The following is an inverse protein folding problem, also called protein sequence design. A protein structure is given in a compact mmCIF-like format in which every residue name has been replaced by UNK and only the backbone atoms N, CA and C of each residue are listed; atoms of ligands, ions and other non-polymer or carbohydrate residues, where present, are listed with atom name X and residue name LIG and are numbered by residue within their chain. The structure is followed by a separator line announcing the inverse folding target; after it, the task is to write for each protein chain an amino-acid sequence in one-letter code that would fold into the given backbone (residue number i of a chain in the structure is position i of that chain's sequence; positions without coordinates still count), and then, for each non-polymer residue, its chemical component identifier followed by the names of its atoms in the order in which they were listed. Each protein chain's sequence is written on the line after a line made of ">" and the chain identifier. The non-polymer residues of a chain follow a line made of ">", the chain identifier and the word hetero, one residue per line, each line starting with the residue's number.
data_IF_959289850375
#
_entry.id   IF_959289850375
#
_cell.length_a   1.000
_cell.length_b   1.000
_cell.length_c   1.000
_cell.angle_alpha   90.00
_cell.angle_beta   90.00
_cell.angle_gamma   90.00
#
_symmetry.space_group_name_H-M   'P 1'
#
loop_
_entity.id
_entity.type
_entity.pdbx_description
1 polymer ?
#
# COMPACT_ATOMS: atom_id res chain seq x y z
N UNK A 1 3.92 -76.73 10.75
CA UNK A 1 3.77 -76.19 9.18
C UNK A 1 4.06 -74.88 9.33
N UNK A 2 5.18 -74.96 7.69
CA UNK A 2 5.54 -73.50 7.85
C UNK A 2 4.71 -72.45 7.41
N UNK A 3 4.88 -71.12 7.78
CA UNK A 3 3.87 -69.91 7.96
C UNK A 3 3.93 -69.20 6.52
N UNK A 4 3.48 -69.40 5.67
CA UNK A 4 2.55 -68.79 4.31
C UNK A 4 3.57 -67.85 4.38
N UNK A 5 4.07 -67.35 3.06
CA UNK A 5 5.09 -65.96 2.77
C UNK A 5 4.18 -65.70 2.84
N UNK A 6 4.25 -63.92 3.36
CA UNK A 6 3.17 -62.40 3.06
C UNK A 6 3.16 -62.27 1.78
N UNK A 7 2.45 -61.88 1.19
CA UNK A 7 1.97 -61.66 -0.23
C UNK A 7 2.20 -60.57 -0.39
N UNK A 8 2.48 -59.70 0.52
CA UNK A 8 2.74 -57.94 0.57
C UNK A 8 4.53 -57.19 0.41
N UNK A 9 5.21 -58.12 0.44
CA UNK A 9 6.26 -57.92 0.61
C UNK A 9 7.02 -56.91 -0.26
N UNK A 10 6.40 -56.56 -1.82
CA UNK A 10 7.12 -56.02 -2.58
C UNK A 10 6.10 -54.63 -2.81
N UNK A 11 4.77 -55.01 -2.71
CA UNK A 11 3.91 -53.89 -2.46
C UNK A 11 3.46 -53.03 -1.72
N UNK A 12 4.44 -51.64 -1.27
CA UNK A 12 4.76 -51.01 -1.00
C UNK A 12 3.90 -49.99 -2.10
N UNK A 13 2.71 -49.51 -2.50
CA UNK A 13 2.75 -48.13 -3.68
C UNK A 13 2.63 -47.48 -2.24
N UNK A 14 3.74 -46.49 -2.60
CA UNK A 14 3.82 -45.56 -1.46
C UNK A 14 2.33 -44.50 -2.07
N UNK A 15 1.66 -44.60 -1.34
CA UNK A 15 0.54 -43.44 -1.14
C UNK A 15 0.54 -42.49 -0.60
N UNK A 16 0.91 -41.59 -2.05
CA UNK A 16 1.90 -40.20 -0.92
C UNK A 16 0.19 -39.24 -0.67
N UNK A 17 -0.05 -38.76 0.32
CA UNK A 17 -0.77 -37.85 0.33
C UNK A 17 -0.34 -36.17 -0.06
N UNK A 18 -0.74 -36.26 -1.05
CA UNK A 18 -0.41 -34.57 -1.73
C UNK A 18 -1.60 -33.50 -1.46
N UNK A 19 -0.76 -32.75 -0.58
CA UNK A 19 -1.64 -31.24 -0.21
C UNK A 19 -2.23 -30.99 -1.30
N UNK A 20 -3.17 -30.92 -2.32
CA UNK A 20 -3.77 -29.89 -2.72
C UNK A 20 -4.52 -28.41 -2.53
N UNK A 21 -3.96 -27.37 -2.65
CA UNK A 21 -4.39 -26.23 -2.41
C UNK A 21 -5.35 -25.43 -3.51
N UNK A 22 -5.82 -24.60 -3.31
CA UNK A 22 -6.29 -23.45 -4.12
C UNK A 22 -6.26 -22.89 -4.98
N UNK A 23 -4.58 -23.08 -5.43
CA UNK A 23 -3.92 -22.63 -6.39
C UNK A 23 -3.93 -24.08 -7.65
N UNK A 24 -4.20 -24.94 -6.97
CA UNK A 24 -3.96 -26.14 -8.05
C UNK A 24 -5.45 -26.71 -8.24
N UNK A 25 -6.51 -26.42 -7.91
CA UNK A 25 -7.10 -26.88 -7.76
C UNK A 25 -7.97 -26.01 -8.99
N UNK A 26 -7.51 -24.42 -9.21
CA UNK A 26 -7.84 -22.99 -10.02
C UNK A 26 -7.27 -23.83 -11.60
N UNK A 27 -5.51 -23.87 -11.14
CA UNK A 27 -5.04 -24.31 -12.10
C UNK A 27 -4.86 -25.77 -12.67
N UNK A 28 -4.54 -26.72 -12.52
CA UNK A 28 -4.29 -28.27 -12.86
C UNK A 28 -5.78 -28.95 -12.65
N UNK A 29 -6.53 -28.82 -11.77
CA UNK A 29 -7.91 -29.61 -11.96
C UNK A 29 -9.10 -30.31 -13.22
N UNK A 30 -9.43 -31.09 -13.06
CA UNK A 30 -10.74 -31.08 -14.26
C UNK A 30 -11.32 -30.42 -14.45
N UNK A 31 -11.84 -28.96 -12.67
CA UNK A 31 -12.87 -28.20 -13.01
C UNK A 31 -12.02 -27.26 -12.94
N UNK A 32 -10.43 -27.25 -13.40
CA UNK A 32 -9.79 -25.32 -14.21
C UNK A 32 -10.60 -24.69 -14.43
N UNK A 33 -10.96 -25.29 -15.74
CA UNK A 33 -11.73 -24.04 -16.68
C UNK A 33 -13.09 -23.30 -16.45
N UNK A 34 -13.49 -24.07 -15.50
CA UNK A 34 -14.87 -23.95 -14.95
C UNK A 34 -14.58 -22.61 -14.09
N UNK A 35 -13.22 -23.04 -13.12
CA UNK A 35 -13.10 -22.10 -11.58
C UNK A 35 -12.39 -21.03 -12.63
N UNK A 36 -11.66 -20.79 -13.73
CA UNK A 36 -11.06 -19.27 -14.51
C UNK A 36 -11.85 -18.86 -15.34
N UNK A 37 -13.27 -19.36 -15.59
CA UNK A 37 -14.36 -18.60 -16.14
C UNK A 37 -15.01 -18.02 -14.76
N UNK A 38 -15.56 -18.39 -13.94
CA UNK A 38 -15.84 -17.75 -12.84
C UNK A 38 -15.21 -16.71 -12.70
N UNK A 39 -14.12 -16.86 -11.88
CA UNK A 39 -13.09 -15.79 -11.64
C UNK A 39 -13.12 -14.95 -12.91
N UNK A 40 -13.31 -14.79 -13.69
CA UNK A 40 -13.32 -14.15 -14.72
C UNK A 40 -14.44 -12.98 -15.26
N UNK A 41 -15.28 -13.82 -15.07
CA UNK A 41 -16.91 -13.36 -15.05
C UNK A 41 -17.36 -12.72 -13.69
N UNK A 42 -16.48 -12.68 -12.42
CA UNK A 42 -16.70 -11.96 -11.97
C UNK A 42 -15.89 -10.92 -11.52
N UNK A 43 -14.83 -10.77 -11.78
CA UNK A 43 -14.07 -9.58 -12.03
C UNK A 43 -14.59 -8.79 -12.98
N UNK A 44 -14.83 -9.37 -14.26
CA UNK A 44 -15.29 -8.24 -15.04
C UNK A 44 -16.76 -7.64 -14.56
N UNK A 45 -17.31 -8.13 -13.51
CA UNK A 45 -18.80 -7.28 -12.72
C UNK A 45 -18.27 -6.52 -12.62
N UNK A 46 -17.04 -6.84 -11.71
CA UNK A 46 -16.88 -5.78 -10.81
C UNK A 46 -16.18 -4.63 -11.11
N UNK A 47 -15.74 -4.60 -12.30
CA UNK A 47 -15.09 -3.78 -13.01
C UNK A 47 -15.80 -2.91 -13.71
N UNK A 48 -17.67 -4.04 -14.55
CA UNK A 48 -18.24 -3.06 -15.35
C UNK A 48 -18.99 -2.75 -14.22
N UNK A 49 -19.38 -2.90 -13.19
CA UNK A 49 -20.24 -2.03 -11.82
C UNK A 49 -19.39 -0.79 -11.00
N UNK A 50 -18.27 -1.02 -11.00
CA UNK A 50 -17.30 0.17 -10.36
C UNK A 50 -17.77 0.92 -11.29
N UNK A 51 -17.23 0.99 -12.90
CA UNK A 51 -17.21 1.74 -13.68
C UNK A 51 -18.46 2.70 -13.96
N UNK A 52 -19.73 1.72 -13.75
CA UNK A 52 -20.91 2.28 -14.01
C UNK A 52 -21.31 3.50 -12.24
N UNK A 53 -20.93 2.98 -11.45
CA UNK A 53 -20.87 3.51 -9.87
C UNK A 53 -20.58 5.10 -10.57
N UNK A 54 -19.13 5.29 -11.45
CA UNK A 54 -18.61 6.48 -11.29
C UNK A 54 -19.38 7.23 -12.79
N UNK A 55 -19.53 6.57 -13.88
CA UNK A 55 -20.33 7.36 -15.19
C UNK A 55 -21.61 7.53 -14.74
N UNK A 56 -22.58 7.31 -13.62
CA UNK A 56 -23.63 7.45 -13.13
C UNK A 56 -23.46 9.04 -12.28
N UNK A 57 -22.36 9.14 -11.56
CA UNK A 57 -22.30 10.07 -10.93
C UNK A 57 -21.78 11.27 -11.77
N UNK A 58 -21.23 10.88 -13.14
CA UNK A 58 -20.69 12.32 -13.70
C UNK A 58 -21.47 12.53 -15.06
N UNK A 59 -22.19 11.96 -15.35
CA UNK A 59 -23.60 12.45 -15.90
C UNK A 59 -24.65 13.13 -15.57
N UNK A 60 -25.29 12.56 -14.20
CA UNK A 60 -26.57 13.18 -13.77
C UNK A 60 -26.22 14.97 -13.18
N UNK A 61 -26.21 15.68 -13.89
CA UNK A 61 -26.43 17.06 -13.05
C UNK A 61 -26.87 17.41 -12.31
N UNK A 62 -26.66 17.25 -11.25
CA UNK A 62 -27.19 17.74 -10.22
C UNK A 62 -25.45 18.29 -9.26
N UNK A 63 -25.25 19.44 -9.52
CA UNK A 63 -24.02 20.51 -9.76
C UNK A 63 -24.58 20.42 -7.72
N UNK A 64 -23.84 19.50 -7.35
CA UNK A 64 -24.02 19.71 -5.64
C UNK A 64 -22.27 19.26 -5.86
N UNK A 65 -21.41 20.23 -5.37
CA UNK A 65 -20.13 20.31 -5.37
C UNK A 65 -19.51 18.67 -5.11
N UNK A 66 -19.10 17.98 -5.50
CA UNK A 66 -18.56 16.74 -5.91
C UNK A 66 -17.30 16.84 -4.73
N UNK A 67 -17.79 16.45 -3.27
CA UNK A 67 -16.77 16.28 -1.85
C UNK A 67 -15.71 15.48 -3.47
N UNK A 68 -14.53 15.95 -3.68
CA UNK A 68 -13.48 15.72 -3.94
C UNK A 68 -12.76 14.90 -3.07
N UNK A 69 -12.66 13.51 -3.05
CA UNK A 69 -12.37 12.67 -2.13
C UNK A 69 -10.81 13.35 -2.03
N UNK A 70 -10.70 14.17 -0.81
CA UNK A 70 -9.75 14.45 -0.34
C UNK A 70 -8.92 13.48 0.36
N UNK A 71 -8.40 12.59 -0.22
CA UNK A 71 -7.13 11.97 0.12
C UNK A 71 -6.78 12.60 0.62
N UNK A 72 -6.38 12.66 1.82
CA UNK A 72 -5.93 13.11 2.66
C UNK A 72 -4.05 13.11 2.73
N UNK A 73 -3.39 12.89 1.32
CA UNK A 73 -2.41 13.30 1.24
C UNK A 73 -2.29 14.91 0.67
N UNK A 74 -2.01 15.18 1.61
CA UNK A 74 -1.34 16.63 1.72
C UNK A 74 0.00 16.49 0.66
N UNK A 75 0.05 16.98 0.02
CA UNK A 75 1.16 16.27 -1.02
C UNK A 75 2.57 16.52 -0.46
N UNK A 76 3.29 15.44 -0.53
CA UNK A 76 4.40 15.78 0.11
C UNK A 76 5.15 16.80 -0.50
N UNK A 77 6.29 17.49 -0.18
CA UNK A 77 7.32 18.82 -0.14
C UNK A 77 8.30 17.99 -1.58
N UNK A 78 7.56 18.12 -2.95
CA UNK A 78 8.59 18.21 -3.97
C UNK A 78 7.62 17.29 -4.64
N UNK A 79 6.47 16.92 -4.74
CA UNK A 79 5.37 16.55 -5.29
C UNK A 79 5.04 16.99 -6.05
N UNK A 80 4.98 16.77 -7.39
CA UNK A 80 4.08 17.52 -8.62
C UNK A 80 3.10 17.01 -9.01
N UNK A 81 2.28 17.98 -9.49
CA UNK A 81 0.88 18.33 -9.79
C UNK A 81 1.01 18.46 -11.29
N UNK A 82 0.21 17.23 -11.79
CA UNK A 82 0.00 17.13 -13.51
C UNK A 82 -1.42 18.77 -13.66
N UNK A 83 -0.48 19.38 -14.32
CA UNK A 83 -1.21 20.62 -14.69
C UNK A 83 -2.65 19.99 -15.61
N UNK A 84 -3.42 20.89 -16.58
CA UNK A 84 -4.26 20.68 -17.07
C UNK A 84 -3.81 20.98 -18.52
N UNK A 85 -2.78 21.46 -18.47
CA UNK A 85 -1.44 21.27 -19.68
C UNK A 85 -0.70 20.11 -20.33
N UNK A 86 -0.57 19.43 -18.92
CA UNK A 86 -0.35 18.27 -19.30
C UNK A 86 1.37 18.27 -18.41
N UNK A 87 1.80 19.28 -18.17
CA UNK A 87 2.92 19.86 -17.57
C UNK A 87 3.08 19.34 -15.74
N UNK A 88 4.22 19.01 -15.32
CA UNK A 88 4.59 19.19 -14.33
C UNK A 88 4.58 20.33 -13.76
N UNK A 89 4.32 20.71 -12.82
CA UNK A 89 3.89 21.81 -11.66
C UNK A 89 4.69 21.32 -10.74
N UNK A 90 5.59 22.19 -10.07
CA UNK A 90 5.76 22.08 -8.77
C UNK A 90 4.65 22.62 -7.80
N UNK A 91 4.21 21.88 -6.58
CA UNK A 91 2.91 22.08 -5.38
C UNK A 91 3.14 23.00 -4.64
N UNK A 92 2.96 24.45 -5.30
CA UNK A 92 3.15 25.38 -3.79
C UNK A 92 1.70 25.88 -2.99
N UNK A 93 2.62 24.67 -1.90
CA UNK A 93 1.45 24.91 -0.85
C UNK A 93 0.36 25.31 -1.03
N UNK A 94 -0.77 24.27 -1.20
CA UNK A 94 -2.23 24.41 -1.53
C UNK A 94 -2.52 25.38 -0.34
N UNK A 95 -2.91 26.81 -0.67
CA UNK A 95 -3.81 28.04 -0.53
C UNK A 95 -5.26 27.54 -0.19
N UNK A 96 -5.78 26.86 0.52
CA UNK A 96 -6.77 26.25 0.76
C UNK A 96 -7.04 25.45 1.65
N UNK A 97 -7.71 26.48 3.02
CA UNK A 97 -7.90 25.89 4.03
C UNK A 97 -8.05 24.29 4.38
N UNK A 98 -7.30 23.30 5.01
CA UNK A 98 -7.32 22.58 5.10
C UNK A 98 -7.56 22.37 6.57
N UNK A 99 -9.06 21.68 6.62
CA UNK A 99 -8.96 20.97 8.71
C UNK A 99 -7.99 20.26 8.70
N UNK A 100 -6.80 21.63 9.91
CA UNK A 100 -5.26 21.14 9.86
C UNK A 100 -5.22 19.45 10.49
N UNK A 101 -4.67 19.11 9.71
CA UNK A 101 -5.04 17.51 10.46
C UNK A 101 -4.49 17.30 11.85
N UNK A 102 -5.58 16.76 12.61
CA UNK A 102 -5.54 17.23 13.33
C UNK A 102 -4.70 15.92 14.71
N UNK A 103 -4.04 14.82 13.59
CA UNK A 103 -3.30 13.72 14.17
C UNK A 103 -1.83 13.46 13.62
N UNK A 104 -0.82 12.89 14.18
CA UNK A 104 0.78 12.49 13.80
C UNK A 104 0.60 12.14 12.31
N UNK A 105 1.21 12.97 11.59
CA UNK A 105 1.46 12.36 9.75
C UNK A 105 1.72 10.83 9.93
N UNK A 106 2.59 10.11 10.34
CA UNK A 106 2.88 8.47 10.43
C UNK A 106 1.92 7.92 11.14
N UNK A 107 1.86 8.30 12.54
CA UNK A 107 0.67 7.22 12.89
C UNK A 107 -0.87 7.57 13.06
N UNK A 108 -1.05 9.05 12.72
CA UNK A 108 -2.49 9.39 12.95
C UNK A 108 -3.21 9.51 14.66
N UNK A 109 -2.44 9.50 15.42
CA UNK A 109 -2.51 9.29 16.69
C UNK A 109 -2.97 10.83 17.21
N UNK A 110 -4.10 11.20 17.79
CA UNK A 110 -4.24 12.84 17.93
C UNK A 110 -2.79 13.10 19.73
N UNK A 111 -2.15 13.42 19.39
CA UNK A 111 -1.26 13.71 20.38
C UNK A 111 -1.06 15.56 20.84
N UNK A 112 -1.08 15.96 22.07
CA UNK A 112 -0.87 17.19 22.28
C UNK A 112 0.36 18.09 21.65
N UNK A 113 1.52 17.10 21.67
CA UNK A 113 2.69 17.69 21.67
C UNK A 113 3.20 16.99 20.54
N UNK A 114 3.16 18.20 19.34
CA UNK A 114 3.95 17.67 17.47
C UNK A 114 4.78 18.81 17.62
N UNK A 115 5.79 18.28 16.13
CA UNK A 115 6.97 19.25 15.84
C UNK A 115 6.50 19.46 13.91
N UNK A 116 6.59 20.39 13.37
CA UNK A 116 7.11 19.81 11.89
C UNK A 116 8.06 19.13 11.75
N UNK A 117 7.71 18.45 10.47
CA UNK A 117 8.92 17.39 9.90
C UNK A 117 9.86 18.67 8.81
N UNK A 118 10.76 19.10 9.32
CA UNK A 118 11.66 19.94 8.45
C UNK A 118 11.69 19.18 6.96
N UNK A 119 11.05 18.21 6.13
CA UNK A 119 11.40 17.83 5.33
C UNK A 119 9.97 17.93 4.52
N UNK A 120 8.73 17.31 4.79
CA UNK A 120 7.62 17.73 4.31
C UNK A 120 6.41 18.29 5.16
N UNK A 121 6.60 19.23 6.03
CA UNK A 121 6.00 20.21 7.10
C UNK A 121 4.88 19.89 7.99
N UNK A 122 4.60 18.60 7.49
CA UNK A 122 3.66 17.60 7.91
C UNK A 122 3.82 17.02 9.47
N UNK A 123 2.82 17.76 10.34
CA UNK A 123 3.00 17.66 12.36
C UNK A 123 3.23 15.98 12.17
N UNK A 124 4.41 15.59 13.06
CA UNK A 124 4.40 14.53 13.52
C UNK A 124 4.74 14.15 15.04
N UNK A 125 4.35 13.35 15.79
CA UNK A 125 4.46 13.22 17.37
C UNK A 125 5.70 12.68 17.36
N UNK A 126 6.47 13.18 18.82
CA UNK A 126 7.97 12.75 19.46
C UNK A 126 7.92 11.33 19.12
N UNK A 127 7.47 10.18 19.53
CA UNK A 127 7.48 8.68 18.94
C UNK A 127 8.11 8.45 17.29
N UNK A 128 6.84 9.29 16.23
CA UNK A 128 7.55 9.27 15.32
C UNK A 128 8.40 10.80 14.31
N UNK A 129 9.26 11.11 15.16
CA UNK A 129 10.43 12.34 14.61
C UNK A 129 11.77 11.89 14.97
N UNK A 130 12.66 11.66 13.68
CA UNK A 130 13.94 11.37 14.29
C UNK A 130 14.72 12.73 13.95
N UNK A 131 15.97 12.27 14.48
CA UNK A 131 16.97 13.67 14.17
C UNK A 131 17.64 13.34 13.21
N UNK A 132 18.50 14.14 11.98
CA UNK A 132 19.47 13.26 11.33
C UNK A 132 20.45 13.71 11.39
N UNK A 133 21.38 13.08 11.12
CA UNK A 133 22.97 12.90 12.13
C UNK A 133 23.60 13.79 11.16
N UNK A 134 23.11 14.06 10.17
CA UNK A 134 24.01 15.83 9.16
C UNK A 134 23.67 16.54 9.65
N UNK A 135 22.12 17.03 9.16
CA UNK A 135 21.80 18.25 9.40
C UNK A 135 20.68 18.38 11.02
N UNK A 136 20.87 17.61 11.54
CA UNK A 136 20.18 17.58 13.10
C UNK A 136 18.78 18.46 13.02
N UNK A 137 18.43 18.63 11.93
CA UNK A 137 16.94 18.76 11.62
C UNK A 137 15.96 17.47 12.25
N UNK A 138 15.06 17.90 12.36
CA UNK A 138 13.82 17.05 13.26
C UNK A 138 12.64 16.44 11.65
N UNK A 139 12.77 15.16 11.53
CA UNK A 139 12.25 14.47 10.24
C UNK A 139 11.05 13.69 10.49
N UNK A 140 10.30 13.34 10.15
CA UNK A 140 9.38 12.04 10.21
C UNK A 140 9.93 11.07 10.01
N UNK A 141 9.31 9.89 10.38
CA UNK A 141 10.30 8.50 9.94
C UNK A 141 10.51 8.01 8.62
N UNK A 142 8.84 8.55 7.66
CA UNK A 142 8.72 8.64 6.39
C UNK A 142 9.71 9.57 5.65
N UNK A 143 10.21 10.89 6.32
CA UNK A 143 11.32 11.43 5.60
C UNK A 143 12.79 11.41 5.84
N UNK A 144 12.94 9.96 6.26
CA UNK A 144 14.19 9.87 6.96
C UNK A 144 14.77 8.54 6.52
N UNK A 145 15.62 8.38 6.21
CA UNK A 145 16.96 6.57 5.42
C UNK A 145 17.46 6.12 6.94
N UNK A 146 17.59 5.00 6.96
CA UNK A 146 18.75 4.58 8.26
C UNK A 146 20.04 3.60 7.22
N UNK A 147 20.81 4.25 6.50
CA UNK A 147 22.21 4.40 6.64
C UNK A 147 22.99 2.90 7.71
N UNK A 148 22.87 2.08 7.06
CA UNK A 148 23.75 0.88 7.38
C UNK A 148 25.13 0.83 7.16
N UNK A 149 25.24 1.48 5.81
CA UNK A 149 27.04 1.45 5.79
C UNK A 149 28.17 1.10 6.77
N UNK A 150 28.10 1.92 7.78
CA UNK A 150 29.13 2.29 8.92
C UNK A 150 29.13 1.44 9.99
N UNK A 151 29.59 1.73 11.34
CA UNK A 151 29.74 0.93 11.83
C UNK A 151 28.70 0.87 13.09
N UNK A 152 27.70 2.01 13.21
CA UNK A 152 26.64 2.40 13.50
C UNK A 152 25.50 2.60 12.77
N UNK A 153 24.01 2.29 13.06
CA UNK A 153 23.10 2.98 12.29
C UNK A 153 22.66 4.32 12.91
N UNK A 154 22.65 5.10 11.37
CA UNK A 154 22.94 6.62 11.02
C UNK A 154 21.74 6.82 10.64
N UNK A 155 20.90 8.13 11.02
CA UNK A 155 19.92 8.50 10.66
C UNK A 155 20.30 9.68 9.67
N UNK A 156 19.50 9.52 8.31
CA UNK A 156 20.04 10.93 7.26
C UNK A 156 18.36 11.33 6.84
N UNK A 157 18.12 12.50 6.75
CA UNK A 157 17.02 12.90 6.18
C UNK A 157 17.45 12.73 4.88
N UNK A 158 16.01 12.62 4.02
CA UNK A 158 15.91 12.84 2.20
C UNK A 158 17.04 13.35 1.51
N UNK A 159 16.98 14.61 2.42
CA UNK A 159 18.02 15.71 1.63
C UNK A 159 19.54 15.43 1.88
N UNK A 160 19.86 14.67 2.96
CA UNK A 160 21.28 14.28 3.47
C UNK A 160 21.66 12.97 3.00
N UNK A 161 20.54 12.09 2.31
CA UNK A 161 21.08 10.75 1.86
C UNK A 161 21.62 10.68 0.48
N UNK A 162 21.01 12.02 -0.16
CA UNK A 162 21.63 12.26 -1.56
C UNK A 162 23.32 12.27 -1.74
#
# INVERSE_FOLDING_TARGET
>A
MPKRACPFSETFSSQYKVHVGQQELNHSSVFGHKYKQEIYEKTNSMLFNGAKAVVGTTWSGEEKRAETLVSSQTLLRGQTLIGHDGRLTKSTRAQGAPTAPTGCCVCQKSLVSRTPCFQCDRLACSSCTRQCSSCSSLCCSVCTIIDYSGQYDEVLCCSCST
#
